data_IF_978220397637
#
_entry.id   IF_978220397637
#
_cell.length_a   1.000
_cell.length_b   1.000
_cell.length_c   1.000
_cell.angle_alpha   90.00
_cell.angle_beta   90.00
_cell.angle_gamma   90.00
#
_symmetry.space_group_name_H-M   'P 1'
#
loop_
_entity.id
_entity.type
_entity.pdbx_description
1 polymer ?
#
# COMPACT_ATOMS: atom_id res chain seq x y z
N UNK A 1 -6.86 -22.39 28.21
CA UNK A 1 -7.63 -22.86 26.92
C UNK A 1 -6.75 -22.16 25.81
N UNK A 2 -5.76 -22.96 24.94
CA UNK A 2 -5.16 -22.32 24.17
C UNK A 2 -6.48 -21.20 23.19
N UNK A 3 -6.32 -20.31 22.69
CA UNK A 3 -6.78 -19.28 21.75
C UNK A 3 -7.04 -19.60 20.58
N UNK A 4 -7.83 -19.86 20.13
CA UNK A 4 -7.42 -19.92 18.50
C UNK A 4 -8.24 -18.71 17.92
N UNK A 5 -7.70 -18.86 16.48
CA UNK A 5 -8.18 -17.87 16.08
C UNK A 5 -9.27 -17.33 15.49
N UNK A 6 -10.43 -18.19 15.22
CA UNK A 6 -11.98 -17.84 15.36
C UNK A 6 -12.15 -17.35 16.98
N UNK A 7 -11.93 -17.81 18.09
CA UNK A 7 -12.00 -17.52 19.55
C UNK A 7 -11.62 -15.99 19.83
N UNK A 8 -10.54 -16.11 18.97
CA UNK A 8 -9.95 -14.31 19.62
C UNK A 8 -10.84 -13.76 18.78
N UNK A 9 -11.25 -14.22 17.39
CA UNK A 9 -12.09 -12.74 16.24
C UNK A 9 -13.55 -13.11 17.57
N UNK A 10 -13.98 -13.77 18.13
CA UNK A 10 -15.27 -13.65 19.16
C UNK A 10 -14.76 -12.95 20.30
N UNK A 11 -13.75 -12.35 20.78
CA UNK A 11 -13.47 -12.00 22.43
C UNK A 11 -13.94 -10.94 22.30
N UNK A 12 -14.03 -9.66 21.42
CA UNK A 12 -14.25 -8.81 21.18
C UNK A 12 -15.61 -8.07 20.32
N UNK A 13 -16.03 -8.75 19.62
CA UNK A 13 -17.09 -8.08 18.75
C UNK A 13 -18.26 -9.87 18.64
N UNK A 14 -20.01 -9.26 18.80
CA UNK A 14 -20.50 -10.17 18.85
C UNK A 14 -20.58 -10.39 17.22
N UNK A 15 -19.31 -10.45 16.91
CA UNK A 15 -19.23 -11.48 15.22
C UNK A 15 -20.16 -12.95 15.20
N UNK A 16 -21.07 -12.72 13.99
CA UNK A 16 -21.49 -13.80 14.14
C UNK A 16 -20.70 -14.56 13.66
N UNK A 17 -20.73 -16.56 13.30
CA UNK A 17 -19.50 -17.14 12.83
C UNK A 17 -19.58 -16.94 11.30
N UNK A 18 -20.49 -16.83 10.64
CA UNK A 18 -20.56 -16.17 9.17
C UNK A 18 -19.60 -14.91 9.13
N UNK A 19 -19.25 -13.89 10.06
CA UNK A 19 -19.08 -12.64 9.70
C UNK A 19 -17.31 -13.27 9.94
N UNK A 20 -17.01 -14.04 10.96
CA UNK A 20 -15.60 -14.36 11.11
C UNK A 20 -15.17 -15.03 10.06
N UNK A 21 -16.06 -16.54 9.43
CA UNK A 21 -15.35 -16.87 8.03
C UNK A 21 -14.87 -15.93 7.31
N UNK A 22 -15.58 -14.99 6.76
CA UNK A 22 -15.64 -14.00 5.47
C UNK A 22 -14.58 -13.30 6.51
N UNK A 23 -14.09 -12.48 7.29
CA UNK A 23 -12.97 -11.44 7.57
C UNK A 23 -11.71 -12.68 7.06
N UNK A 24 -11.69 -13.91 7.90
CA UNK A 24 -10.41 -14.84 7.94
C UNK A 24 -10.32 -15.27 6.12
N UNK A 25 -11.43 -15.47 5.19
CA UNK A 25 -11.58 -15.68 4.29
C UNK A 25 -10.60 -14.28 3.42
N UNK A 26 -11.54 -12.95 3.56
CA UNK A 26 -10.38 -11.78 3.07
C UNK A 26 -9.09 -11.41 3.46
N UNK A 27 -8.60 -12.23 4.63
CA UNK A 27 -7.32 -12.18 4.89
C UNK A 27 -6.38 -13.59 4.67
N UNK A 28 -7.17 -14.40 3.69
CA UNK A 28 -6.43 -15.63 3.17
C UNK A 28 -5.82 -16.60 4.49
N UNK A 29 -6.73 -16.47 5.69
CA UNK A 29 -6.48 -16.97 7.04
C UNK A 29 -7.32 -17.79 7.32
N UNK A 30 -8.85 -17.60 6.24
CA UNK A 30 -9.79 -19.42 6.37
C UNK A 30 -9.05 -20.92 6.97
N UNK A 31 -8.02 -21.14 6.63
CA UNK A 31 -7.50 -22.56 7.49
C UNK A 31 -7.23 -22.62 8.37
N UNK A 32 -6.99 -21.43 9.30
CA UNK A 32 -6.32 -21.09 10.55
C UNK A 32 -7.12 -20.91 11.28
N UNK A 33 -8.32 -20.77 11.23
CA UNK A 33 -9.86 -20.76 12.14
C UNK A 33 -9.40 -21.64 13.35
N UNK A 34 -9.07 -22.88 13.47
CA UNK A 34 -8.85 -23.65 14.62
C UNK A 34 -7.07 -23.63 15.32
N UNK A 35 -6.13 -22.89 14.37
CA UNK A 35 -4.89 -22.71 14.63
C UNK A 35 -4.95 -21.63 16.31
N UNK A 36 -4.39 -22.26 17.07
CA UNK A 36 -4.21 -21.43 17.99
C UNK A 36 -2.90 -20.21 17.73
N UNK A 37 -2.92 -19.13 18.03
CA UNK A 37 -2.57 -17.69 17.90
C UNK A 37 -1.46 -17.68 18.50
N UNK A 38 -1.03 -18.41 19.53
CA UNK A 38 1.07 -18.68 19.89
C UNK A 38 1.22 -19.61 18.67
N UNK A 39 0.99 -20.41 17.57
CA UNK A 39 1.89 -21.04 16.95
C UNK A 39 1.75 -20.87 15.27
N UNK A 40 1.08 -19.32 15.06
CA UNK A 40 1.20 -18.66 14.00
C UNK A 40 2.55 -18.49 13.94
N UNK A 41 2.76 -17.97 12.48
CA UNK A 41 3.96 -17.21 11.72
C UNK A 41 3.80 -15.55 11.86
N UNK A 42 4.46 -14.62 11.90
CA UNK A 42 4.57 -13.66 11.94
C UNK A 42 3.55 -13.01 11.46
N UNK A 43 3.74 -13.80 9.69
CA UNK A 43 2.42 -13.05 8.66
C UNK A 43 1.24 -13.81 9.16
N UNK A 44 0.85 -14.55 9.25
CA UNK A 44 -0.47 -15.83 9.36
C UNK A 44 -1.13 -14.87 10.91
N UNK A 45 -0.64 -14.46 11.84
CA UNK A 45 -0.56 -13.98 13.26
C UNK A 45 -0.85 -12.05 12.48
N UNK A 46 0.00 -11.65 12.05
CA UNK A 46 -0.84 -10.37 11.52
C UNK A 46 -2.12 -9.90 10.28
N UNK A 47 -2.05 -11.50 9.75
CA UNK A 47 -3.58 -11.19 8.53
C UNK A 47 -4.48 -11.60 9.55
N UNK A 48 -4.47 -12.72 10.42
CA UNK A 48 -5.81 -12.90 11.52
C UNK A 48 -5.71 -11.68 12.74
N UNK A 49 -5.07 -10.48 12.68
CA UNK A 49 -5.18 -9.59 13.35
C UNK A 49 -5.90 -8.14 12.59
N UNK A 50 -5.50 -8.49 11.23
CA UNK A 50 -5.62 -7.63 10.12
C UNK A 50 -7.76 -8.43 9.81
N UNK A 51 -7.67 -9.85 9.68
CA UNK A 51 -9.45 -9.77 9.79
C UNK A 51 -10.06 -9.72 10.94
N UNK A 52 -9.52 -9.36 12.11
CA UNK A 52 -10.59 -8.97 12.89
C UNK A 52 -10.27 -7.52 13.14
N UNK A 53 -10.04 -6.70 12.62
CA UNK A 53 -10.18 -4.89 12.34
C UNK A 53 -11.23 -4.84 11.43
N UNK A 54 -10.84 -5.56 10.31
CA UNK A 54 -12.15 -5.24 9.39
C UNK A 54 -13.72 -6.29 9.51
N UNK A 55 -13.76 -6.88 10.29
CA UNK A 55 -14.58 -7.87 11.17
C UNK A 55 -16.11 -6.92 10.94
N UNK A 56 -16.07 -5.68 11.18
CA UNK A 56 -17.08 -4.52 11.20
C UNK A 56 -17.48 -3.78 9.84
N UNK A 57 -16.75 -4.23 8.60
CA UNK A 57 -16.40 -3.16 7.69
C UNK A 57 -15.72 -1.54 8.13
N UNK A 58 -15.21 -1.37 8.82
CA UNK A 58 -14.88 0.20 9.28
C UNK A 58 -14.73 0.82 7.57
N UNK A 59 -15.10 2.19 8.33
CA UNK A 59 -14.70 3.11 6.95
C UNK A 59 -13.23 3.87 7.45
N UNK A 60 -12.63 3.55 8.48
CA UNK A 60 -11.47 3.44 8.91
C UNK A 60 -10.57 2.61 9.77
N UNK A 61 -9.52 2.38 9.22
CA UNK A 61 -8.49 1.50 9.31
C UNK A 61 -7.24 2.53 10.43
N UNK A 62 -6.88 1.71 11.40
CA UNK A 62 -5.54 2.20 12.00
C UNK A 62 -4.54 0.89 12.07
N UNK A 63 -3.31 1.10 11.46
CA UNK A 63 -2.21 0.14 11.43
C UNK A 63 -1.15 0.46 11.90
N UNK A 64 -0.60 -0.07 13.07
CA UNK A 64 0.66 0.21 13.47
C UNK A 64 1.51 -0.65 13.70
N UNK A 65 2.51 -1.05 12.65
CA UNK A 65 3.30 -1.68 12.48
C UNK A 65 3.30 -3.22 11.96
N UNK A 66 2.14 -3.02 11.11
CA UNK A 66 1.65 -4.11 10.63
C UNK A 66 2.06 -5.11 10.15
N UNK A 67 3.62 -4.86 9.41
CA UNK A 67 4.61 -5.89 9.47
C UNK A 67 5.58 -6.18 10.07
N UNK A 68 5.33 -5.83 11.18
CA UNK A 68 6.19 -6.50 12.33
C UNK A 68 6.44 -7.77 12.72
N UNK A 69 7.82 -8.34 12.58
CA UNK A 69 7.77 -9.55 12.50
C UNK A 69 7.34 -10.61 11.27
N UNK A 70 7.68 -10.02 10.23
CA UNK A 70 7.05 -10.60 8.92
C UNK A 70 8.22 -10.70 8.26
N UNK A 71 8.62 -11.83 7.40
CA UNK A 71 9.62 -11.82 6.31
C UNK A 71 9.25 -10.88 5.29
N UNK A 72 10.48 -10.31 4.40
CA UNK A 72 10.33 -9.69 3.13
C UNK A 72 9.43 -10.23 2.10
N UNK A 73 8.87 -11.22 1.90
CA UNK A 73 7.87 -11.47 0.90
C UNK A 73 6.66 -11.66 1.54
N UNK A 74 6.88 -11.96 2.40
CA UNK A 74 5.60 -12.12 3.83
C UNK A 74 4.54 -10.41 3.99
N UNK A 75 5.53 -9.35 3.98
CA UNK A 75 5.56 -7.79 4.15
C UNK A 75 4.80 -7.47 3.09
N UNK A 76 5.97 -7.85 1.45
CA UNK A 76 4.96 -7.31 0.39
C UNK A 76 3.52 -7.33 0.24
N UNK A 77 3.51 -9.11 0.56
CA UNK A 77 1.97 -9.79 0.12
C UNK A 77 0.68 -9.03 1.36
N UNK A 78 1.42 -8.83 2.73
CA UNK A 78 0.30 -8.15 3.56
C UNK A 78 0.04 -6.80 2.90
N UNK A 79 1.00 -5.63 2.51
CA UNK A 79 0.65 -4.82 2.09
C UNK A 79 -0.21 -4.53 1.12
N UNK A 80 0.09 -5.35 -0.41
CA UNK A 80 -0.93 -5.87 -0.68
C UNK A 80 -1.93 -6.13 -0.63
N UNK A 81 -2.48 -7.08 0.37
CA UNK A 81 -3.79 -6.98 1.10
C UNK A 81 -4.90 -6.40 1.55
N UNK A 82 -3.70 -5.64 2.30
CA UNK A 82 -4.57 -3.90 3.11
C UNK A 82 -4.92 -3.33 1.81
N UNK A 83 -4.05 -2.69 1.22
CA UNK A 83 -4.75 -2.30 -0.72
C UNK A 83 -5.90 -3.34 -0.96
N UNK A 84 -6.45 -4.05 -1.38
CA UNK A 84 -7.36 -5.13 -2.10
C UNK A 84 -8.71 -5.08 -0.89
N UNK A 85 -7.98 -5.00 0.34
CA UNK A 85 -9.23 -4.35 1.61
C UNK A 85 -9.89 -3.49 1.32
N UNK A 86 -8.67 -2.36 1.53
CA UNK A 86 -9.10 -0.88 1.36
C UNK A 86 -10.41 -0.48 0.09
N UNK A 87 -9.20 -1.11 -0.87
CA UNK A 87 -10.50 -0.79 -2.01
C UNK A 87 -11.82 -1.35 -1.56
N UNK A 88 -11.92 -2.72 -1.45
CA UNK A 88 -13.11 -3.80 -1.64
C UNK A 88 -13.96 -2.79 -0.35
N UNK A 89 -13.47 -2.03 1.08
CA UNK A 89 -14.28 -1.95 1.94
C UNK A 89 -14.71 -0.27 1.95
N UNK A 90 -14.17 0.30 0.51
CA UNK A 90 -14.15 1.67 0.42
C UNK A 90 -13.48 2.58 1.76
N UNK A 91 -12.26 2.34 2.22
CA UNK A 91 -12.49 2.64 3.76
C UNK A 91 -11.11 3.41 3.44
N UNK A 92 -10.87 4.74 4.06
CA UNK A 92 -9.66 4.95 5.08
C UNK A 92 -8.56 4.23 5.32
N UNK A 93 -7.06 4.28 5.50
CA UNK A 93 -5.99 3.63 6.21
C UNK A 93 -5.04 4.23 6.55
N UNK A 94 -4.99 4.24 7.81
CA UNK A 94 -3.90 5.28 8.53
C UNK A 94 -2.92 3.77 8.54
N UNK A 95 -1.71 4.44 8.11
CA UNK A 95 -0.34 3.56 8.28
C UNK A 95 0.21 3.61 9.16
N UNK A 96 0.84 3.62 10.04
CA UNK A 96 2.22 3.99 10.83
C UNK A 96 3.14 3.34 11.01
N UNK A 97 3.90 3.47 10.17
CA UNK A 97 5.81 2.90 10.33
C UNK A 97 6.67 3.32 10.16
N UNK A 98 7.92 2.62 10.75
CA UNK A 98 8.99 3.29 10.39
C UNK A 98 10.18 2.94 9.09
N UNK A 99 9.36 2.23 8.11
CA UNK A 99 9.60 2.06 7.02
C UNK A 99 9.52 3.18 6.03
N UNK A 100 10.43 4.06 5.69
CA UNK A 100 10.35 4.63 4.85
C UNK A 100 9.93 4.61 3.19
N UNK A 101 10.68 3.60 2.77
CA UNK A 101 10.09 3.08 1.59
C UNK A 101 8.82 2.70 1.31
N UNK A 102 7.76 2.32 2.22
CA UNK A 102 6.52 1.95 2.15
C UNK A 102 5.75 2.64 2.41
N UNK A 103 5.95 3.61 3.46
CA UNK A 103 5.63 4.94 3.65
C UNK A 103 5.44 5.76 2.09
N UNK A 104 6.38 6.29 1.66
CA UNK A 104 6.90 6.75 0.67
C UNK A 104 6.37 6.22 -0.52
N UNK A 105 6.14 5.30 -0.88
CA UNK A 105 5.63 4.01 -2.21
C UNK A 105 4.13 4.00 -2.22
N UNK A 106 3.78 3.90 -0.91
CA UNK A 106 2.14 3.08 -0.65
C UNK A 106 1.27 4.04 -0.30
N UNK A 107 1.50 6.00 -0.29
CA UNK A 107 0.80 6.07 0.33
C UNK A 107 0.59 7.54 0.02
N UNK A 108 -0.73 7.97 0.25
CA UNK A 108 -1.18 9.09 -0.51
C UNK A 108 -0.95 10.79 0.02
N UNK A 109 -1.03 10.26 1.45
CA UNK A 109 -0.58 11.43 1.92
C UNK A 109 0.39 10.98 3.32
N UNK A 110 1.37 11.77 4.07
CA UNK A 110 2.50 11.69 5.05
C UNK A 110 2.57 12.63 5.91
N UNK A 111 2.48 11.92 6.92
CA UNK A 111 2.36 12.88 8.47
C UNK A 111 3.88 12.57 8.89
N UNK A 112 4.67 13.49 9.33
CA UNK A 112 6.27 13.10 9.62
C UNK A 112 5.56 13.67 11.46
N UNK A 113 5.53 12.46 12.45
CA UNK A 113 6.18 12.84 13.92
C UNK A 113 7.78 13.15 14.76
N UNK A 114 7.72 13.54 15.19
CA UNK A 114 8.65 14.01 16.52
C UNK A 114 8.88 14.60 17.27
N UNK A 115 7.69 14.26 18.46
CA UNK A 115 7.00 14.64 19.57
C UNK A 115 6.05 16.15 18.99
N UNK A 116 6.16 16.27 17.86
CA UNK A 116 4.71 17.08 17.15
C UNK A 116 4.90 16.81 15.41
N UNK A 117 4.09 17.52 14.89
CA UNK A 117 4.20 17.40 13.75
C UNK A 117 4.79 18.18 12.89
N UNK A 118 6.14 17.69 12.20
CA UNK A 118 7.32 18.39 11.73
C UNK A 118 6.72 18.43 10.15
N UNK A 119 6.20 17.77 9.44
CA UNK A 119 6.04 17.90 8.05
C UNK A 119 4.30 17.19 7.56
N UNK A 120 4.00 17.78 6.71
CA UNK A 120 3.07 16.65 6.36
C UNK A 120 2.36 17.04 4.44
N UNK A 121 1.95 16.16 3.86
CA UNK A 121 1.70 16.35 2.66
C UNK A 121 1.79 15.13 1.50
N UNK A 122 1.95 15.04 0.56
CA UNK A 122 2.15 14.14 -0.44
C UNK A 122 3.66 13.48 -0.45
N UNK A 123 3.90 12.14 -0.78
CA UNK A 123 5.30 11.71 -0.33
C UNK A 123 6.25 12.66 -1.28
N UNK A 124 5.84 13.30 -2.32
CA UNK A 124 7.11 13.95 -3.63
C UNK A 124 7.05 15.37 -2.30
N UNK A 125 6.05 15.97 -1.99
CA UNK A 125 5.92 17.41 -0.87
C UNK A 125 6.83 16.97 0.09
N UNK A 126 6.78 15.84 1.05
CA UNK A 126 7.26 15.18 2.10
C UNK A 126 8.72 15.34 1.73
N UNK A 127 9.31 14.36 1.16
CA UNK A 127 10.97 13.79 0.62
C UNK A 127 11.57 15.20 0.35
N UNK A 128 10.90 16.66 -0.37
CA UNK A 128 11.91 17.67 -0.53
C UNK A 128 11.82 18.26 0.34
N UNK A 129 10.83 18.33 1.40
CA UNK A 129 11.30 19.66 2.15
C UNK A 129 12.68 19.40 3.49
N UNK A 130 12.71 20.23 3.97
CA UNK A 130 13.64 21.03 4.75
C UNK A 130 13.28 19.91 6.11
N UNK A 131 12.49 20.28 6.86
CA UNK A 131 11.75 19.22 8.06
C UNK A 131 12.21 17.87 7.93
N UNK A 132 11.84 17.20 6.88
CA UNK A 132 12.39 15.89 6.22
C UNK A 132 13.96 15.91 6.72
N UNK A 133 14.43 16.54 5.97
CA UNK A 133 16.21 16.38 5.63
C UNK A 133 16.76 16.24 7.20
N UNK A 134 16.18 17.20 7.07
CA UNK A 134 16.52 17.53 9.52
C UNK A 134 16.43 16.23 10.37
N UNK A 135 15.09 15.26 10.27
CA UNK A 135 14.68 14.38 10.30
C UNK A 135 15.29 12.78 10.45
N UNK A 136 15.62 13.01 8.99
CA UNK A 136 16.02 11.45 8.25
C UNK A 136 17.22 11.40 8.06
N UNK A 137 18.13 13.06 7.60
CA UNK A 137 19.33 13.59 7.13
C UNK A 137 19.07 13.33 5.36
N UNK A 138 19.99 13.86 5.02
CA UNK A 138 20.33 14.38 3.03
C UNK A 138 20.27 12.89 2.63
N UNK A 139 20.73 11.86 2.57
CA UNK A 139 21.08 10.80 2.29
C UNK A 139 19.54 9.78 2.17
N UNK A 140 18.34 9.78 2.86
CA UNK A 140 17.86 9.36 3.09
C UNK A 140 16.57 10.25 1.94
N UNK A 141 16.57 11.51 2.43
CA UNK A 141 15.60 12.32 1.56
C UNK A 141 16.22 12.43 -0.36
N UNK A 142 16.90 12.06 -0.34
CA UNK A 142 18.25 12.13 -1.89
C UNK A 142 17.83 10.34 -2.20
N UNK A 143 17.72 9.25 -1.29
CA UNK A 143 17.57 8.23 -2.08
C UNK A 143 15.63 8.39 -2.26
N UNK A 144 14.94 9.12 -1.96
CA UNK A 144 13.31 8.88 -1.82
C UNK A 144 12.99 9.63 -2.56
N UNK A 145 13.75 10.82 -3.35
CA UNK A 145 13.56 11.57 -4.30
C UNK A 145 13.55 11.26 -5.82
N UNK A 146 14.23 10.47 -5.71
CA UNK A 146 14.64 9.70 -6.99
C UNK A 146 13.21 8.71 -7.15
N UNK A 147 12.28 8.40 -6.56
CA UNK A 147 11.26 7.69 -6.61
C UNK A 147 10.09 8.84 -6.76
N UNK A 148 10.23 9.08 -8.01
CA UNK A 148 9.02 9.60 -8.20
C UNK A 148 8.14 8.65 -8.75
N UNK A 149 7.02 8.02 -8.05
CA UNK A 149 6.34 7.84 -8.51
C UNK A 149 5.14 8.22 -9.28
N UNK A 150 5.14 7.79 -10.54
CA UNK A 150 4.38 8.52 -11.56
C UNK A 150 2.96 7.85 -11.39
N UNK A 151 1.36 7.85 -10.37
CA UNK A 151 0.70 7.78 -10.78
C UNK A 151 0.00 8.34 -11.89
N UNK A 152 -0.28 6.89 -12.99
CA UNK A 152 -1.13 7.44 -13.83
C UNK A 152 -2.31 8.05 -13.96
N UNK A 153 -2.75 8.36 -12.98
CA UNK A 153 -3.92 8.53 -13.07
C UNK A 153 -4.69 9.99 -11.67
N UNK A 154 -5.28 10.68 -12.24
CA UNK A 154 -5.72 12.00 -11.64
C UNK A 154 -6.85 11.64 -10.61
N UNK A 155 -6.94 11.81 -9.16
CA UNK A 155 -8.01 12.12 -8.62
C UNK A 155 -8.82 13.30 -8.76
N UNK A 156 -10.16 13.28 -9.74
CA UNK A 156 -11.05 14.36 -9.52
C UNK A 156 -11.67 14.94 -8.31
N UNK A 157 -12.25 16.21 -7.91
CA UNK A 157 -12.67 16.68 -6.83
C UNK A 157 -13.80 16.01 -5.86
N UNK A 158 -14.43 15.05 -7.14
CA UNK A 158 -15.74 13.67 -6.96
C UNK A 158 -15.56 12.20 -6.68
N UNK A 159 -13.92 12.02 -6.35
CA UNK A 159 -13.58 10.94 -6.13
C UNK A 159 -13.22 10.03 -7.09
N UNK A 160 -13.63 10.63 -8.32
CA UNK A 160 -13.24 9.96 -9.92
C UNK A 160 -11.55 9.88 -10.34
N UNK A 161 -11.35 8.30 -10.60
CA UNK A 161 -10.10 8.20 -10.79
C UNK A 161 -10.40 8.38 -13.03
N UNK A 162 -9.14 9.19 -13.35
CA UNK A 162 -9.02 9.42 -14.56
C UNK A 162 -7.63 8.95 -15.02
N UNK A 163 -8.09 8.02 -15.71
CA UNK A 163 -7.02 7.25 -16.53
C UNK A 163 -6.06 8.34 -17.83
N UNK A 164 -5.02 8.79 -18.30
CA UNK A 164 -4.79 9.73 -19.21
C UNK A 164 -4.78 8.33 -20.03
N UNK A 165 -5.63 9.10 -21.30
CA UNK A 165 -5.59 8.14 -22.93
C UNK A 165 -4.47 7.86 -23.52
N UNK A 166 -3.29 7.16 -23.57
CA UNK A 166 -2.06 6.98 -24.66
C UNK A 166 -2.88 7.38 -25.97
N UNK A 167 -3.01 7.80 -26.34
CA UNK A 167 -2.75 8.44 -28.16
C UNK A 167 -1.60 7.92 -28.54
N UNK A 168 -1.47 6.92 -29.04
CA UNK A 168 0.10 6.68 -29.91
C UNK A 168 -0.75 7.04 -31.42
N UNK A 169 0.29 8.39 -31.25
CA UNK A 169 0.37 8.82 -32.67
C UNK A 169 1.44 8.06 -33.07
N UNK A 170 1.00 7.51 -33.77
CA UNK A 170 1.71 6.57 -35.55
C UNK A 170 1.96 7.59 -36.50
N UNK A 171 3.37 8.15 -36.27
CA UNK A 171 3.56 8.64 -37.60
C UNK A 171 4.09 8.11 -38.21
N UNK A 172 3.63 8.18 -39.46
CA UNK A 172 3.60 7.40 -40.39
C UNK A 172 4.70 8.11 -41.44
N UNK A 173 6.16 7.54 -41.33
CA UNK A 173 7.47 8.02 -42.27
C UNK A 173 7.19 7.84 -43.25
N UNK A 174 7.02 8.91 -44.47
CA UNK A 174 7.10 9.13 -45.79
C UNK A 174 8.34 8.27 -46.64
N UNK A 175 8.20 7.65 -47.50
CA UNK A 175 9.24 7.09 -48.19
C UNK A 175 10.06 7.79 -49.16
N UNK A 176 11.52 7.81 -48.97
CA UNK A 176 12.90 8.65 -49.47
C UNK A 176 12.90 8.19 -51.06
N UNK A 177 12.79 8.99 -51.80
CA UNK A 177 12.65 9.10 -52.90
C UNK A 177 14.56 8.70 -53.34
N UNK A 178 14.93 8.01 -54.21
CA UNK A 178 15.82 7.55 -54.58
C UNK A 178 16.13 8.57 -55.77
N UNK A 179 17.38 9.41 -55.85
CA UNK A 179 17.79 9.81 -57.02
C UNK A 179 19.35 9.38 -57.23
N UNK A 180 19.60 8.97 -58.31
CA UNK A 180 20.50 8.49 -59.13
C UNK A 180 20.81 9.41 -59.67
N UNK A 181 22.33 9.58 -59.64
CA UNK A 181 23.15 10.32 -60.21
C UNK A 181 24.40 9.55 -60.49
N UNK A 182 24.86 9.35 -61.62
CA UNK A 182 26.11 8.67 -62.65
C UNK A 182 26.81 9.92 -62.70
N UNK A 183 28.56 9.37 -62.33
CA UNK A 183 28.92 10.42 -62.83
C UNK A 183 30.15 8.99 -63.12
N UNK A 184 30.53 9.52 -64.62
CA UNK A 184 31.46 8.33 -65.56
C UNK A 184 32.72 8.92 -65.10
N UNK A 185 33.90 8.42 -65.06
CA UNK A 185 35.02 8.71 -66.09
C UNK A 185 36.01 7.48 -65.50
#
# INVERSE_FOLDING_TARGET
MPLSATRFLQLTNRATQRQIDEALSATETGHLADAQMNKLSGGEFQRVLLARAILRSPEFLVLDEPVQGVDYNGEISLYKLIEDIRDRLNCGVMLISHDLHVVMSKTDRVICLNGHICCHGTPANVASSDEFRVLFGDQAASALALYEHRHDHEHLPDGQIRSPSHEHDHVHGAPLASDGEKIDA
#
